data_IF_644102630436
#
_entry.id   IF_644102630436
#
_cell.length_a   1.000
_cell.length_b   1.000
_cell.length_c   1.000
_cell.angle_alpha   90.00
_cell.angle_beta   90.00
_cell.angle_gamma   90.00
#
_symmetry.space_group_name_H-M   'P 1'
#
loop_
_entity.id
_entity.type
_entity.pdbx_description
1 polymer ?
#
# COMPACT_ATOMS: atom_id res chain seq x y z
N UNK A 1 -2.98 -0.10 -15.85
CA UNK A 1 -2.78 0.46 -14.90
C UNK A 1 -4.07 -0.09 -14.07
N UNK A 2 -3.63 -0.77 -12.77
CA UNK A 2 -4.65 -1.67 -11.06
C UNK A 2 -5.28 -0.29 -10.46
N UNK A 3 -6.04 -0.55 -9.95
CA UNK A 3 -7.14 0.21 -9.14
C UNK A 3 -6.74 1.48 -8.35
N UNK A 4 -4.93 1.13 -7.31
CA UNK A 4 -4.82 2.15 -6.93
C UNK A 4 -3.87 3.27 -7.87
N UNK A 5 -3.89 2.89 -8.93
CA UNK A 5 -3.21 4.22 -10.10
C UNK A 5 -1.41 3.69 -10.21
N UNK A 6 -1.34 2.63 -9.58
CA UNK A 6 0.25 3.31 -9.14
C UNK A 6 1.04 2.99 -10.36
N UNK A 7 2.55 3.09 -10.47
CA UNK A 7 3.14 3.07 -11.40
C UNK A 7 3.61 1.50 -11.91
N UNK A 8 3.23 0.60 -12.61
CA UNK A 8 3.73 -0.81 -12.25
C UNK A 8 4.60 -1.45 -13.52
N UNK A 9 6.23 -1.76 -12.83
CA UNK A 9 7.10 -2.13 -13.77
C UNK A 9 7.30 -3.46 -13.80
N UNK A 10 7.95 -4.12 -14.20
CA UNK A 10 8.44 -5.49 -14.52
C UNK A 10 7.24 -6.29 -14.85
N UNK A 11 5.74 -5.95 -14.68
CA UNK A 11 4.75 -7.56 -14.35
C UNK A 11 4.37 -7.71 -15.33
N UNK A 12 4.77 -7.75 -16.70
CA UNK A 12 4.54 -8.30 -17.89
C UNK A 12 5.52 -9.39 -17.80
N UNK A 13 6.76 -9.48 -17.75
CA UNK A 13 8.05 -9.96 -17.24
C UNK A 13 7.54 -11.03 -16.47
N UNK A 14 7.09 -10.78 -15.23
CA UNK A 14 6.87 -11.97 -14.12
C UNK A 14 5.50 -12.20 -14.77
N UNK A 15 4.56 -12.07 -15.39
CA UNK A 15 3.23 -12.96 -15.81
C UNK A 15 4.13 -13.55 -17.06
N UNK A 16 4.69 -13.73 -17.40
CA UNK A 16 5.48 -14.93 -18.72
C UNK A 16 6.50 -15.26 -17.98
N UNK A 17 7.09 -15.00 -16.70
CA UNK A 17 8.00 -16.12 -15.95
C UNK A 17 9.17 -16.11 -16.36
N UNK A 18 9.20 -14.35 -16.54
CA UNK A 18 10.88 -14.42 -16.78
C UNK A 18 11.48 -13.64 -15.72
N UNK A 19 10.69 -12.83 -14.94
CA UNK A 19 10.96 -12.60 -13.40
C UNK A 19 9.98 -13.41 -12.19
N UNK A 20 10.90 -13.42 -11.09
CA UNK A 20 10.21 -14.00 -10.23
C UNK A 20 9.17 -12.66 -9.43
N UNK A 21 9.53 -11.35 -9.52
CA UNK A 21 9.00 -10.36 -8.96
C UNK A 21 8.45 -9.46 -9.61
N UNK A 22 7.95 -8.68 -9.46
CA UNK A 22 7.15 -7.35 -10.21
C UNK A 22 7.16 -5.85 -9.43
N UNK A 23 7.35 -4.08 -10.08
CA UNK A 23 7.40 -3.30 -8.90
C UNK A 23 6.57 -2.24 -9.12
N UNK A 24 5.70 -2.11 -7.93
CA UNK A 24 4.91 -0.62 -7.89
C UNK A 24 6.31 0.35 -7.45
N UNK A 25 5.97 1.70 -8.50
CA UNK A 25 6.63 2.78 -8.18
C UNK A 25 6.01 3.43 -7.83
N UNK A 26 6.36 4.03 -6.25
CA UNK A 26 5.57 4.52 -5.17
C UNK A 26 6.06 6.45 -5.46
N UNK A 27 7.03 6.98 -5.62
CA UNK A 27 7.55 8.13 -6.33
C UNK A 27 9.11 7.94 -6.82
N UNK A 28 9.95 8.83 -6.98
CA UNK A 28 10.98 9.26 -8.29
C UNK A 28 11.94 8.24 -8.03
N UNK A 29 12.57 8.14 -6.59
CA UNK A 29 13.17 6.83 -6.53
C UNK A 29 12.76 5.95 -5.11
N UNK A 30 11.21 5.66 -5.17
CA UNK A 30 10.87 5.66 -4.15
C UNK A 30 10.12 4.21 -4.74
N UNK A 31 10.30 3.00 -4.54
CA UNK A 31 9.68 1.40 -4.99
C UNK A 31 9.40 0.38 -4.07
N UNK A 32 8.62 -0.49 -4.65
CA UNK A 32 8.02 -1.92 -3.45
C UNK A 32 8.16 -2.85 -4.23
N UNK A 33 8.99 -3.42 -4.20
CA UNK A 33 8.77 -4.71 -4.91
C UNK A 33 8.50 -5.94 -4.08
N UNK A 34 7.08 -6.92 -5.25
CA UNK A 34 6.26 -7.48 -4.65
C UNK A 34 6.71 -9.13 -5.16
N UNK A 35 7.28 -10.04 -4.46
CA UNK A 35 7.52 -11.59 -4.21
C UNK A 35 5.99 -11.82 -4.63
N UNK A 36 5.05 -12.40 -5.10
CA UNK A 36 4.49 -13.01 -4.89
C UNK A 36 4.55 -14.98 -4.67
N UNK A 37 3.95 -15.48 -3.31
CA UNK A 37 4.55 -16.32 -2.68
C UNK A 37 3.02 -17.36 -2.56
N UNK A 38 3.03 -18.49 -3.28
CA UNK A 38 1.74 -19.88 -2.43
C UNK A 38 2.12 -20.09 -0.87
N UNK A 39 3.30 -19.72 -0.58
CA UNK A 39 3.18 -19.91 0.89
C UNK A 39 3.42 -18.75 1.66
N UNK A 40 2.53 -17.90 1.27
CA UNK A 40 2.97 -17.01 2.00
C UNK A 40 1.76 -17.14 3.49
N UNK A 41 2.81 -16.54 4.53
CA UNK A 41 2.09 -16.87 5.93
C UNK A 41 1.34 -15.36 6.46
N UNK A 42 -0.01 -15.02 6.01
CA UNK A 42 -0.42 -13.81 6.60
C UNK A 42 0.26 -13.91 8.11
N UNK A 43 0.68 -12.01 8.49
CA UNK A 43 0.99 -12.19 9.46
C UNK A 43 0.44 -12.21 10.87
N UNK A 44 0.95 -13.23 11.81
CA UNK A 44 -0.16 -13.49 13.19
C UNK A 44 0.09 -12.52 13.87
N UNK A 45 -0.48 -11.48 14.17
CA UNK A 45 0.25 -10.46 15.23
C UNK A 45 -1.07 -9.48 15.23
N UNK A 46 -0.86 -8.67 16.28
CA UNK A 46 -1.90 -7.40 16.25
C UNK A 46 -1.09 -6.35 16.23
N UNK A 47 0.18 -6.11 15.77
CA UNK A 47 0.84 -4.84 15.53
C UNK A 47 1.88 -5.02 14.38
N UNK A 48 1.13 -4.01 13.10
CA UNK A 48 1.96 -3.46 12.48
C UNK A 48 2.16 -4.30 11.03
N UNK A 49 0.89 -5.25 10.47
CA UNK A 49 1.22 -6.26 9.48
C UNK A 49 0.64 -5.42 7.78
N UNK A 50 1.05 -4.18 8.00
CA UNK A 50 0.88 -3.40 6.84
C UNK A 50 1.40 -2.80 6.24
N UNK A 51 1.82 -2.07 4.59
CA UNK A 51 2.41 -0.90 4.27
C UNK A 51 1.38 -0.48 4.74
N UNK A 52 1.77 1.41 4.87
CA UNK A 52 0.88 2.96 4.43
C UNK A 52 1.59 3.19 3.43
N UNK A 53 0.72 3.79 2.51
CA UNK A 53 1.12 4.92 1.63
C UNK A 53 0.44 6.09 1.96
N UNK A 54 1.61 6.95 1.97
CA UNK A 54 0.92 8.44 2.27
C UNK A 54 0.39 9.48 1.09
N UNK A 55 -0.67 9.92 1.01
CA UNK A 55 -0.61 10.65 -0.46
C UNK A 55 -1.48 12.53 0.24
N UNK A 56 -0.45 13.26 -0.85
CA UNK A 56 -0.38 14.40 -0.57
C UNK A 56 -2.07 15.12 -0.91
N UNK A 57 -3.04 14.54 -1.60
CA UNK A 57 -4.43 14.51 -1.82
C UNK A 57 -5.33 14.14 -1.35
N UNK A 58 -6.69 14.48 -0.89
CA UNK A 58 -7.60 14.23 -0.08
C UNK A 58 -8.03 13.22 -0.20
N UNK A 59 -8.43 12.32 0.51
CA UNK A 59 -9.05 10.60 0.81
C UNK A 59 -10.37 10.70 0.69
N UNK A 60 -10.88 11.08 -0.72
CA UNK A 60 -13.17 10.78 -0.26
C UNK A 60 -13.09 9.40 -0.05
N UNK A 61 -13.91 9.64 1.34
CA UNK A 61 -14.64 8.14 2.20
C UNK A 61 -15.63 8.88 2.19
N UNK A 62 -16.33 7.83 2.87
CA UNK A 62 -17.24 7.22 3.93
C UNK A 62 -16.78 7.18 5.15
N UNK A 63 -17.58 7.86 6.37
CA UNK A 63 -16.92 7.95 7.67
C UNK A 63 -16.15 8.72 8.06
N UNK A 64 -15.29 7.87 9.04
CA UNK A 64 -14.13 8.77 9.62
C UNK A 64 -13.04 7.71 10.12
N UNK A 65 -12.77 6.64 9.49
CA UNK A 65 -11.11 5.56 10.05
C UNK A 65 -10.24 6.39 10.16
N UNK A 66 -9.49 6.24 11.57
CA UNK A 66 -8.11 6.94 11.41
C UNK A 66 -7.05 5.70 11.17
N UNK A 67 -5.96 6.28 10.64
CA UNK A 67 -4.36 5.77 10.54
C UNK A 67 -4.14 4.76 12.00
N UNK A 68 -2.91 3.91 11.92
CA UNK A 68 -3.17 3.53 13.23
C UNK A 68 -2.57 4.75 14.72
N UNK A 69 -2.32 5.52 14.31
CA UNK A 69 -1.68 6.65 14.88
C UNK A 69 -2.70 7.41 15.30
N UNK A 70 -3.95 7.24 14.84
CA UNK A 70 -5.17 7.89 15.41
C UNK A 70 -5.66 9.52 15.02
N UNK A 71 -4.74 9.92 14.43
CA UNK A 71 -4.90 11.45 13.88
C UNK A 71 -4.96 11.70 12.70
N UNK A 72 -4.48 10.95 11.22
CA UNK A 72 -4.57 11.07 10.15
C UNK A 72 -5.94 10.28 9.73
N UNK A 73 -6.80 10.98 8.77
CA UNK A 73 -8.12 10.30 7.80
C UNK A 73 -6.95 9.10 7.26
N UNK A 74 -7.48 8.11 7.32
CA UNK A 74 -7.14 6.69 6.84
C UNK A 74 -7.83 5.94 6.49
N UNK A 75 -7.68 4.90 5.22
CA UNK A 75 -8.84 3.47 5.04
C UNK A 75 -7.87 2.35 4.50
N UNK A 76 -8.73 1.68 5.01
CA UNK A 76 -7.86 0.48 4.75
C UNK A 76 -8.47 -0.81 3.84
N UNK A 77 -7.40 -1.09 3.35
CA UNK A 77 -7.77 -2.58 2.26
C UNK A 77 -7.37 -3.72 2.01
N UNK A 78 -7.65 -4.92 1.52
CA UNK A 78 -6.85 -5.80 1.34
C UNK A 78 -6.60 -5.83 -0.16
N UNK A 79 -5.52 -5.83 -0.45
CA UNK A 79 -4.58 -6.56 -1.56
C UNK A 79 -5.19 -8.06 -2.28
N UNK A 80 -5.22 -8.56 -2.96
CA UNK A 80 -5.94 -9.63 -3.88
C UNK A 80 -4.84 -10.69 -2.52
N UNK A 81 -3.91 -11.05 -2.70
CA UNK A 81 -2.98 -11.74 -1.57
C UNK A 81 -3.38 -11.30 0.09
N UNK A 82 -4.05 -10.73 0.20
CA UNK A 82 -4.83 -10.70 1.58
C UNK A 82 -3.75 -9.68 2.62
N UNK A 83 -3.12 -8.87 2.13
CA UNK A 83 -1.93 -8.21 2.73
C UNK A 83 -2.83 -6.62 3.04
N UNK A 84 -3.05 -6.30 4.25
CA UNK A 84 -3.17 -5.16 4.38
C UNK A 84 -2.77 -4.02 4.36
N UNK A 85 -3.02 -2.93 3.03
CA UNK A 85 -2.65 -1.40 3.28
C UNK A 85 -3.68 -0.51 3.78
N UNK A 86 -3.01 0.38 4.35
CA UNK A 86 -3.27 1.56 4.85
C UNK A 86 -2.95 2.65 3.70
N UNK A 87 -4.11 3.62 3.10
CA UNK A 87 -4.32 4.51 2.07
C UNK A 87 -4.40 5.61 3.79
N UNK A 88 -3.83 6.86 3.96
CA UNK A 88 -3.36 7.72 4.39
C UNK A 88 -3.18 9.01 4.22
N UNK A 89 -3.71 9.98 4.32
CA UNK A 89 -4.01 11.81 4.08
C UNK A 89 -2.05 11.91 4.99
N UNK A 90 -1.35 12.59 4.81
CA UNK A 90 -0.62 13.22 5.26
C UNK A 90 -0.69 14.11 6.92
N UNK A 91 -0.48 13.73 7.93
CA UNK A 91 -0.60 14.63 9.24
C UNK A 91 0.07 15.83 8.71
N UNK A 92 -1.02 16.59 8.72
CA UNK A 92 -0.70 18.37 8.90
C UNK A 92 -0.11 18.34 10.25
N UNK A 93 1.45 19.01 10.47
CA UNK A 93 1.76 19.55 11.56
C UNK A 93 0.89 20.22 11.92
N UNK A 94 0.27 20.88 13.07
CA UNK A 94 -0.02 22.24 13.36
C UNK A 94 1.16 23.02 14.17
N UNK A 95 1.71 23.26 13.36
CA UNK A 95 2.56 24.11 14.48
C UNK A 95 2.11 25.14 15.83
N UNK A 96 2.53 24.44 16.98
CA UNK A 96 1.91 25.46 18.03
C UNK A 96 2.68 26.98 18.20
#
# INVERSE_FOLDING_TARGET
>A
RGVLGLGLEDHEAYQRGEMSIFTFRIGPTTVIHVHPSSNAVAPAGQAFDYVALVFDQPIEREGTPRGAGGTARAVYVRDPFGYLVELKEAVSVVDD
#
